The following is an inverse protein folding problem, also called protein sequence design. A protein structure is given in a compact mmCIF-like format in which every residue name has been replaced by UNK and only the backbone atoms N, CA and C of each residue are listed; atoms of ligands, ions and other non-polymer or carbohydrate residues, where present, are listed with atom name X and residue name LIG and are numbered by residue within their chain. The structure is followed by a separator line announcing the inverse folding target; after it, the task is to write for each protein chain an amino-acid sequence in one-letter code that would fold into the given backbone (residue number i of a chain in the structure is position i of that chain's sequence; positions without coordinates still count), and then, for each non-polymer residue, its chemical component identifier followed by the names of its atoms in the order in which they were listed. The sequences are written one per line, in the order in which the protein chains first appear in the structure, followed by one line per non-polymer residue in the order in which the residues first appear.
data_IF_701815609450
#
_entry.id   IF_701815609450
#
_cell.length_a   1.000
_cell.length_b   1.000
_cell.length_c   1.000
_cell.angle_alpha   90.00
_cell.angle_beta   90.00
_cell.angle_gamma   90.00
#
_symmetry.space_group_name_H-M   'P 1'
#
loop_
_entity.id
_entity.type
_entity.pdbx_description
1 polymer ?
#
# COMPACT_ATOMS: atom_id res chain seq x y z
N UNK A 1 56.33 -31.04 -22.31
CA UNK A 1 56.79 -32.69 -23.02
C UNK A 1 58.28 -33.12 -23.43
N UNK A 2 58.94 -33.75 -22.88
CA UNK A 2 58.63 -34.82 -21.80
C UNK A 2 59.76 -35.43 -20.97
N UNK A 3 58.96 -35.75 -19.61
CA UNK A 3 60.20 -35.95 -18.54
C UNK A 3 60.90 -37.10 -19.18
N UNK A 4 61.87 -37.59 -18.66
CA UNK A 4 62.39 -38.50 -17.99
C UNK A 4 64.01 -38.49 -17.42
N UNK A 5 63.98 -39.30 -15.85
CA UNK A 5 65.77 -39.67 -15.45
C UNK A 5 65.81 -40.78 -16.17
N UNK A 6 67.21 -41.49 -15.39
CA UNK A 6 68.17 -41.44 -14.06
C UNK A 6 69.42 -41.58 -14.46
N UNK A 7 70.41 -41.59 -13.40
CA UNK A 7 71.20 -42.21 -12.80
C UNK A 7 72.36 -41.42 -11.60
N UNK A 8 72.17 -42.24 -10.70
CA UNK A 8 73.86 -42.27 -9.80
C UNK A 8 74.65 -43.39 -9.84
N UNK A 9 76.20 -43.24 -9.72
CA UNK A 9 76.17 -43.42 -8.39
C UNK A 9 77.98 -43.09 -7.86
N UNK A 10 77.60 -43.28 -6.82
CA UNK A 10 79.00 -43.55 -5.85
C UNK A 10 80.69 -43.30 -6.22
N UNK A 11 81.16 -42.12 -5.13
CA UNK A 11 82.06 -42.39 -4.48
C UNK A 11 83.43 -42.09 -4.18
N UNK A 12 83.94 -41.68 -3.07
CA UNK A 12 85.12 -41.13 -2.19
C UNK A 12 86.38 -40.61 -3.37
N UNK A 13 87.09 -39.73 -2.78
CA UNK A 13 88.01 -39.75 -1.25
C UNK A 13 88.11 -38.12 -1.83
N UNK A 14 88.23 -37.64 -0.18
CA UNK A 14 88.81 -37.32 0.76
C UNK A 14 89.72 -35.99 0.84
N UNK A 15 90.39 -35.21 2.01
CA UNK A 15 89.71 -34.40 2.80
C UNK A 15 90.79 -32.91 2.49
N UNK A 16 90.10 -31.87 2.70
CA UNK A 16 90.71 -30.38 3.26
C UNK A 16 90.12 -29.98 4.33
N UNK A 17 90.45 -30.69 5.78
CA UNK A 17 89.55 -30.36 7.64
C UNK A 17 90.56 -28.82 6.94
N UNK A 18 89.73 -27.80 7.06
CA UNK A 18 90.25 -26.84 7.87
C UNK A 18 89.22 -26.44 9.09
N UNK A 19 90.16 -27.08 10.18
CA UNK A 19 89.41 -26.70 11.09
C UNK A 19 88.78 -25.34 11.71
N UNK A 20 87.64 -25.16 12.02
CA UNK A 20 86.75 -24.07 12.25
C UNK A 20 86.79 -24.34 14.04
N UNK A 21 87.08 -23.13 14.60
CA UNK A 21 87.19 -23.37 15.98
C UNK A 21 85.98 -23.79 16.81
N UNK A 22 85.75 -25.02 17.49
CA UNK A 22 85.03 -25.47 18.24
C UNK A 22 84.64 -24.27 19.51
N UNK A 23 83.45 -23.46 19.27
CA UNK A 23 83.48 -22.47 20.27
C UNK A 23 82.15 -21.62 19.64
N UNK A 24 82.17 -21.74 18.87
CA UNK A 24 80.22 -20.84 18.14
C UNK A 24 79.44 -21.25 17.90
N UNK A 25 79.28 -22.96 17.85
CA UNK A 25 77.95 -23.71 17.26
C UNK A 25 77.15 -23.59 18.75
N UNK A 26 77.55 -23.52 19.77
CA UNK A 26 76.37 -23.42 21.46
C UNK A 26 75.97 -22.40 21.58
N UNK A 27 76.09 -21.38 21.26
CA UNK A 27 75.94 -20.08 21.14
C UNK A 27 74.34 -20.19 20.18
N UNK A 28 74.90 -20.42 18.59
CA UNK A 28 73.96 -20.73 18.02
C UNK A 28 72.69 -21.04 18.52
N UNK A 29 72.88 -22.53 18.82
CA UNK A 29 72.33 -23.64 19.32
C UNK A 29 71.31 -23.25 20.63
N UNK A 30 71.59 -22.62 21.71
CA UNK A 30 70.68 -21.80 22.00
C UNK A 30 70.17 -20.64 21.54
N UNK A 31 70.93 -19.62 21.18
CA UNK A 31 69.85 -18.92 20.12
C UNK A 31 68.65 -19.39 19.65
N UNK A 32 68.81 -20.57 18.57
CA UNK A 32 67.80 -21.33 17.99
C UNK A 32 66.58 -22.21 18.72
N UNK A 33 67.09 -22.34 20.02
CA UNK A 33 66.06 -22.77 20.93
C UNK A 33 65.65 -21.80 21.58
N UNK A 34 65.91 -20.82 22.46
CA UNK A 34 65.40 -19.77 22.57
C UNK A 34 64.34 -19.19 21.79
N UNK A 35 64.56 -18.42 20.42
CA UNK A 35 63.84 -18.65 19.12
C UNK A 35 62.70 -19.24 19.26
N UNK A 36 63.27 -20.56 19.53
CA UNK A 36 61.79 -22.06 19.36
C UNK A 36 61.41 -21.55 20.36
N UNK A 37 61.47 -21.75 21.53
CA UNK A 37 60.59 -21.16 22.83
C UNK A 37 60.09 -19.98 23.03
N UNK A 38 60.41 -18.74 22.42
CA UNK A 38 59.70 -17.77 22.37
C UNK A 38 58.63 -18.09 21.35
N UNK A 39 58.80 -18.27 19.83
CA UNK A 39 58.20 -18.58 19.24
C UNK A 39 56.89 -19.61 19.23
N UNK A 40 57.03 -20.71 20.11
CA UNK A 40 56.29 -21.43 20.83
C UNK A 40 55.21 -20.77 21.92
N UNK A 41 55.96 -19.94 22.35
CA UNK A 41 54.93 -18.73 24.09
C UNK A 41 54.34 -17.77 22.99
N UNK A 42 54.56 -17.16 21.89
CA UNK A 42 54.12 -16.49 21.10
C UNK A 42 52.51 -17.12 20.40
N UNK A 43 52.93 -18.52 19.33
CA UNK A 43 51.87 -18.95 19.07
C UNK A 43 50.43 -19.11 19.48
N UNK A 44 50.60 -19.32 20.79
CA UNK A 44 49.10 -19.20 21.30
C UNK A 44 48.31 -18.26 21.72
N UNK A 45 49.44 -17.28 22.01
CA UNK A 45 48.64 -15.66 21.75
C UNK A 45 48.04 -15.07 20.62
N UNK A 46 49.15 -15.19 19.66
CA UNK A 46 48.80 -14.75 18.54
C UNK A 46 47.55 -16.20 17.80
N UNK A 47 47.30 -17.19 18.63
CA UNK A 47 46.24 -17.89 17.89
C UNK A 47 44.89 -17.62 18.63
N UNK A 48 45.01 -17.13 20.28
CA UNK A 48 43.90 -16.54 20.75
C UNK A 48 43.28 -14.98 20.78
N UNK A 49 44.35 -14.06 19.63
CA UNK A 49 44.14 -13.18 18.91
C UNK A 49 43.25 -12.72 17.95
N UNK A 50 43.92 -13.59 17.10
CA UNK A 50 43.24 -14.27 15.91
C UNK A 50 41.77 -14.65 15.86
N UNK A 51 41.63 -15.70 17.29
CA UNK A 51 40.22 -16.16 17.44
C UNK A 51 39.33 -15.18 18.11
N UNK A 52 40.07 -14.01 18.86
CA UNK A 52 39.06 -13.10 19.28
C UNK A 52 38.75 -12.32 17.78
N UNK A 53 39.62 -11.95 17.15
CA UNK A 53 39.28 -10.78 15.78
C UNK A 53 38.12 -11.82 14.72
N UNK A 54 38.67 -13.15 14.78
CA UNK A 54 37.67 -13.87 13.99
C UNK A 54 35.93 -13.65 14.84
N UNK A 55 36.08 -13.85 16.12
CA UNK A 55 34.69 -14.13 17.01
C UNK A 55 34.44 -12.84 16.90
N UNK A 56 35.28 -11.36 16.93
CA UNK A 56 34.27 -9.70 16.51
C UNK A 56 34.22 -9.91 14.76
N UNK A 57 34.60 -10.04 14.33
CA UNK A 57 34.52 -9.94 12.60
C UNK A 57 33.72 -11.06 12.35
N UNK A 58 32.79 -11.74 12.80
CA UNK A 58 31.85 -12.63 12.84
C UNK A 58 30.14 -12.16 13.26
N UNK A 59 30.70 -11.92 14.65
CA UNK A 59 29.72 -10.91 15.89
C UNK A 59 29.36 -9.51 14.69
N UNK A 60 30.73 -8.52 14.00
CA UNK A 60 30.00 -7.48 13.00
C UNK A 60 29.13 -8.30 11.61
N UNK A 61 29.99 -9.46 11.39
CA UNK A 61 29.28 -10.10 10.12
C UNK A 61 27.89 -10.21 10.66
N UNK A 62 27.41 -11.00 11.54
CA UNK A 62 25.96 -11.14 12.10
C UNK A 62 25.48 -9.88 12.19
N UNK A 63 25.54 -8.58 12.88
CA UNK A 63 25.37 -7.27 13.42
C UNK A 63 24.51 -6.80 12.08
N UNK A 64 25.72 -6.95 10.88
CA UNK A 64 25.12 -6.16 9.80
C UNK A 64 24.10 -7.06 9.11
N UNK A 65 24.34 -8.58 8.99
CA UNK A 65 23.22 -9.79 8.60
C UNK A 65 21.65 -9.30 9.37
N UNK A 66 21.68 -9.16 10.05
CA UNK A 66 20.69 -8.69 11.30
C UNK A 66 19.88 -7.56 11.15
N UNK A 67 20.59 -6.32 11.04
CA UNK A 67 20.32 -4.45 10.34
C UNK A 67 19.75 -4.79 8.97
N UNK A 68 20.48 -5.91 8.04
CA UNK A 68 20.15 -5.47 6.58
C UNK A 68 18.70 -6.34 6.69
N UNK A 69 18.12 -7.70 7.43
CA UNK A 69 17.33 -8.54 7.76
C UNK A 69 16.13 -7.48 8.18
N UNK A 70 16.61 -6.66 9.12
CA UNK A 70 15.47 -5.69 9.41
C UNK A 70 15.12 -4.58 8.65
N UNK A 71 15.83 -4.45 8.01
CA UNK A 71 15.38 -3.30 6.93
C UNK A 71 15.01 -3.65 5.53
N UNK A 72 15.15 -5.38 5.26
CA UNK A 72 14.45 -5.74 4.35
C UNK A 72 12.68 -5.86 4.52
N UNK A 73 12.57 -6.40 6.27
CA UNK A 73 11.21 -6.30 6.71
C UNK A 73 10.80 -4.64 6.42
N UNK A 74 11.27 -3.77 7.16
CA UNK A 74 10.56 -2.40 6.95
C UNK A 74 10.36 -2.06 5.18
N UNK A 75 11.25 -2.42 4.34
CA UNK A 75 11.50 -1.97 3.11
C UNK A 75 10.28 -3.04 2.72
N UNK A 76 10.22 -4.49 2.58
CA UNK A 76 8.69 -5.38 2.29
C UNK A 76 7.56 -4.72 2.82
N UNK A 77 7.09 -3.61 3.93
CA UNK A 77 5.86 -2.76 4.34
C UNK A 77 6.06 -1.92 3.56
N UNK A 78 7.12 -0.94 3.25
CA UNK A 78 6.97 -0.25 1.94
C UNK A 78 6.34 -0.36 1.05
N UNK A 79 6.85 -1.52 0.45
CA UNK A 79 6.69 -1.90 -1.04
C UNK A 79 5.18 -2.69 -0.63
N UNK A 80 4.75 -3.22 -0.06
CA UNK A 80 3.04 -3.38 0.05
C UNK A 80 2.62 -1.97 0.35
N UNK A 81 2.67 -0.84 1.18
CA UNK A 81 2.14 -0.01 0.93
C UNK A 81 2.22 0.41 -0.07
N UNK A 82 3.57 0.74 -1.24
CA UNK A 82 3.31 1.23 -2.39
C UNK A 82 2.49 0.18 -3.38
N UNK A 83 2.63 -0.80 -2.87
CA UNK A 83 1.77 -1.81 -3.88
C UNK A 83 0.21 -2.37 -3.98
N UNK A 84 -0.82 -1.17 -2.99
CA UNK A 84 -1.94 -1.88 -3.25
C UNK A 84 -2.06 -1.35 -4.57
N UNK A 85 -2.59 -1.60 -6.06
CA UNK A 85 -3.12 -2.76 -6.16
C UNK A 85 -2.90 -2.98 -7.18
N UNK A 86 -1.64 -2.91 -8.36
CA UNK A 86 -1.94 -2.44 -9.39
C UNK A 86 -0.61 -3.59 -10.50
N UNK A 87 0.58 -4.01 -9.82
CA UNK A 87 1.48 -4.82 -10.40
C UNK A 87 1.02 -6.77 -10.45
N UNK A 88 0.58 -6.93 -11.85
CA UNK A 88 0.72 -8.31 -11.75
C UNK A 88 2.09 -8.61 -10.94
N UNK A 89 1.96 -9.82 -9.88
CA UNK A 89 2.83 -9.89 -9.38
C UNK A 89 3.51 -11.56 -10.09
N UNK A 90 5.07 -11.11 -10.40
CA UNK A 90 5.01 -12.27 -10.62
C UNK A 90 4.69 -13.31 -9.58
N UNK A 91 5.44 -14.44 -9.51
CA UNK A 91 5.82 -15.79 -8.76
C UNK A 91 7.02 -15.25 -8.06
N UNK A 92 6.84 -14.47 -6.69
CA UNK A 92 8.01 -14.38 -6.18
C UNK A 92 7.60 -13.32 -4.54
N UNK A 93 8.17 -14.73 -3.66
CA UNK A 93 8.24 -14.23 -1.65
C UNK A 93 8.10 -12.68 -1.17
N UNK A 94 7.13 -11.99 -2.07
CA UNK A 94 6.80 -10.88 -1.31
C UNK A 94 5.40 -10.91 -0.16
N UNK A 95 5.50 -11.09 0.89
CA UNK A 95 4.58 -11.19 1.91
C UNK A 95 3.70 -10.98 1.92
N UNK A 96 2.36 -11.60 1.61
CA UNK A 96 1.22 -11.42 1.27
C UNK A 96 0.43 -10.99 2.58
N UNK A 97 0.75 -10.79 3.72
CA UNK A 97 0.32 -10.26 4.37
C UNK A 97 1.38 -10.07 5.72
N UNK A 98 1.09 -8.29 5.64
CA UNK A 98 2.03 -7.65 7.16
C UNK A 98 0.71 -7.29 7.62
N UNK A 99 0.69 -8.28 8.49
CA UNK A 99 0.19 -7.80 9.77
C UNK A 99 -0.50 -6.46 9.94
N UNK A 100 -1.29 -6.02 9.90
CA UNK A 100 -2.30 -5.03 10.74
C UNK A 100 -2.75 -5.92 11.88
N UNK A 101 -2.08 -5.97 13.26
CA UNK A 101 -2.23 -7.00 14.34
C UNK A 101 -3.54 -6.34 15.03
N UNK A 102 -5.04 -6.75 14.66
CA UNK A 102 -5.89 -5.96 15.29
C UNK A 102 -5.61 -6.10 17.05
N UNK A 103 -5.44 -4.55 17.55
CA UNK A 103 -4.96 -4.70 19.35
C UNK A 103 -3.83 -4.04 19.09
N UNK A 104 -2.71 -3.35 18.55
CA UNK A 104 -1.62 -2.86 18.73
C UNK A 104 -1.98 -1.27 18.37
N UNK A 105 -2.47 -0.83 19.35
CA UNK A 105 -2.12 1.05 19.18
C UNK A 105 -0.59 1.33 19.90
N UNK A 106 -0.14 1.79 18.94
CA UNK A 106 1.20 2.86 19.78
C UNK A 106 0.63 3.56 20.93
N UNK A 107 1.28 4.07 22.23
CA UNK A 107 1.50 5.16 22.49
C UNK A 107 2.05 6.30 21.95
N UNK A 108 1.39 6.79 21.54
CA UNK A 108 1.36 8.07 20.46
C UNK A 108 2.63 9.20 21.66
N UNK A 109 3.67 9.55 21.58
CA UNK A 109 4.48 10.57 22.35
C UNK A 109 5.56 9.48 23.25
N UNK A 110 6.26 8.59 22.34
CA UNK A 110 7.10 8.10 23.34
C UNK A 110 8.44 9.29 23.63
N UNK A 111 8.20 9.07 25.04
CA UNK A 111 9.49 10.50 25.87
C UNK A 111 10.78 9.80 26.05
N UNK A 112 10.57 8.18 26.31
CA UNK A 112 11.79 7.28 26.83
C UNK A 112 11.84 6.19 25.09
N UNK A 113 13.10 6.76 24.65
CA UNK A 113 13.95 5.61 23.84
C UNK A 113 13.82 4.49 24.08
N UNK A 114 14.08 3.78 25.78
CA UNK A 114 14.29 2.33 25.87
C UNK A 114 12.84 1.88 26.07
N UNK A 115 11.68 2.51 26.51
CA UNK A 115 9.98 1.91 26.27
C UNK A 115 10.24 1.95 25.74
N UNK A 116 10.23 2.90 24.30
CA UNK A 116 10.00 2.16 22.80
C UNK A 116 10.77 1.13 22.46
N UNK A 117 11.68 1.01 22.81
CA UNK A 117 12.96 -0.05 22.39
C UNK A 117 11.91 -1.67 22.91
N UNK A 118 11.73 -1.60 24.43
CA UNK A 118 11.23 -2.74 25.69
C UNK A 118 9.83 -2.80 24.62
N UNK A 119 9.20 -2.13 24.46
CA UNK A 119 7.60 -2.19 23.66
C UNK A 119 7.44 -3.16 22.17
N UNK A 120 8.57 -2.55 21.51
CA UNK A 120 8.56 -3.23 19.76
C UNK A 120 9.46 -4.19 20.32
N UNK A 121 10.13 -4.46 21.01
CA UNK A 121 10.79 -5.74 20.76
C UNK A 121 9.74 -6.75 21.52
N UNK A 122 9.37 -6.52 22.68
CA UNK A 122 8.36 -7.39 23.39
C UNK A 122 7.19 -8.09 22.33
N UNK A 123 6.26 -6.80 21.67
CA UNK A 123 5.78 -6.84 20.36
C UNK A 123 6.56 -7.96 19.36
N UNK A 124 7.34 -7.92 18.82
CA UNK A 124 8.25 -8.57 18.01
C UNK A 124 8.34 -9.97 18.56
N UNK A 125 8.73 -9.90 19.39
CA UNK A 125 9.06 -11.46 19.71
C UNK A 125 7.87 -12.31 20.45
N UNK A 126 6.94 -11.70 20.54
CA UNK A 126 5.67 -12.19 20.90
C UNK A 126 4.68 -12.94 19.11
N UNK A 127 5.13 -12.12 18.28
CA UNK A 127 4.83 -13.10 17.32
C UNK A 127 4.88 -14.36 17.11
N UNK A 128 4.13 -15.07 16.33
CA UNK A 128 3.90 -16.63 16.00
C UNK A 128 5.18 -16.70 15.11
N UNK A 129 5.70 -17.89 14.66
CA UNK A 129 7.01 -18.41 14.13
C UNK A 129 6.18 -18.31 12.26
N UNK A 130 5.14 -18.46 12.47
CA UNK A 130 4.60 -18.28 10.81
C UNK A 130 4.51 -17.16 10.41
N UNK A 131 4.34 -15.80 11.30
CA UNK A 131 5.11 -14.79 10.88
C UNK A 131 6.70 -14.08 10.83
N UNK A 132 7.14 -15.41 10.98
CA UNK A 132 9.39 -14.93 10.26
C UNK A 132 9.20 -15.14 8.75
N UNK A 133 9.90 -14.08 8.59
CA UNK A 133 9.84 -14.16 7.08
C UNK A 133 11.73 -14.22 6.81
N UNK A 134 12.14 -14.86 5.81
CA UNK A 134 13.53 -15.39 5.61
C UNK A 134 13.99 -15.05 4.59
N UNK A 135 15.19 -13.75 3.96
CA UNK A 135 15.68 -13.46 3.01
C UNK A 135 17.23 -13.93 2.82
N UNK A 136 17.73 -13.82 1.69
CA UNK A 136 19.33 -14.25 1.67
C UNK A 136 20.24 -13.91 2.98
N UNK A 137 19.68 -12.83 3.83
CA UNK A 137 20.46 -12.23 4.69
C UNK A 137 20.85 -12.60 6.23
N UNK A 138 19.23 -13.40 6.19
CA UNK A 138 18.41 -13.61 7.49
C UNK A 138 17.21 -13.43 7.31
N UNK A 139 16.50 -13.62 9.06
CA UNK A 139 14.94 -13.19 9.03
C UNK A 139 14.69 -12.23 9.66
N UNK A 140 13.43 -12.11 9.54
CA UNK A 140 12.45 -10.71 10.58
C UNK A 140 11.38 -10.85 10.32
N UNK A 141 10.55 -10.10 11.39
CA UNK A 141 9.50 -9.65 11.97
C UNK A 141 9.01 -8.58 12.38
N UNK A 142 7.91 -8.58 11.39
CA UNK A 142 7.68 -6.79 11.15
C UNK A 142 6.25 -6.74 11.59
N UNK A 143 5.86 -5.30 12.29
CA UNK A 143 4.50 -5.01 12.43
C UNK A 143 4.51 -3.27 12.14
N UNK A 144 3.54 -3.27 11.70
CA UNK A 144 2.57 -2.15 11.15
C UNK A 144 1.93 -1.58 12.82
N UNK A 145 1.72 -0.58 12.90
CA UNK A 145 0.91 0.34 13.69
C UNK A 145 -0.58 0.74 13.45
N UNK A 146 -1.85 0.59 13.94
CA UNK A 146 -2.89 1.06 13.66
C UNK A 146 -3.64 2.55 13.56
N UNK A 147 -2.47 3.19 14.35
CA UNK A 147 -2.96 4.46 13.94
C UNK A 147 -1.48 5.44 14.31
N UNK A 148 -0.66 5.14 13.89
CA UNK A 148 0.72 5.54 13.75
C UNK A 148 1.66 5.38 12.15
N UNK A 149 2.38 6.16 11.44
CA UNK A 149 3.35 6.18 10.90
C UNK A 149 4.46 5.57 10.98
N UNK A 150 5.00 4.67 11.92
CA UNK A 150 6.10 4.13 12.44
C UNK A 150 5.76 2.66 12.13
N UNK A 151 7.00 1.72 11.60
CA UNK A 151 7.05 0.50 11.15
C UNK A 151 7.89 -0.05 12.43
N UNK A 152 8.06 -1.30 12.80
CA UNK A 152 9.30 -1.56 13.49
C UNK A 152 9.34 -3.30 12.47
N UNK A 153 10.96 -3.56 12.48
CA UNK A 153 11.47 -4.60 12.47
C UNK A 153 12.36 -5.19 12.92
N UNK A 154 12.16 -6.43 13.40
CA UNK A 154 13.44 -7.04 14.21
C UNK A 154 13.82 -8.03 12.99
N UNK A 155 14.96 -7.98 12.85
CA UNK A 155 16.49 -8.88 11.98
C UNK A 155 16.71 -9.45 12.70
N UNK A 156 17.68 -10.88 12.46
CA UNK A 156 18.66 -11.94 12.80
C UNK A 156 19.15 -12.40 11.81
N UNK A 157 20.71 -12.66 11.80
CA UNK A 157 21.28 -13.23 11.04
C UNK A 157 20.88 -14.98 10.67
N UNK A 158 21.05 -15.41 9.37
CA UNK A 158 20.65 -17.18 9.21
C UNK A 158 20.30 -17.94 10.08
N UNK A 159 21.80 -17.74 10.66
CA UNK A 159 22.26 -19.17 12.09
C UNK A 159 21.58 -18.05 13.55
N UNK A 160 21.48 -17.18 13.24
CA UNK A 160 20.96 -16.15 14.54
C UNK A 160 19.52 -16.99 15.13
N UNK A 161 19.21 -15.61 16.16
CA UNK A 161 17.70 -16.25 16.73
C UNK A 161 16.74 -14.64 17.38
N UNK A 162 15.72 -14.85 17.33
CA UNK A 162 14.85 -13.37 17.31
C UNK A 162 15.64 -12.55 18.52
N UNK A 163 15.80 -13.46 19.75
CA UNK A 163 16.49 -12.79 21.14
C UNK A 163 17.55 -12.32 20.63
N UNK A 164 18.65 -12.36 19.59
CA UNK A 164 19.64 -11.60 19.06
C UNK A 164 19.47 -10.42 18.20
N UNK A 165 18.47 -10.03 17.54
CA UNK A 165 18.02 -9.62 16.40
C UNK A 165 18.13 -8.18 16.73
N UNK A 166 18.57 -7.56 15.75
CA UNK A 166 18.61 -5.95 15.56
C UNK A 166 17.35 -5.56 15.38
N UNK A 167 16.61 -4.55 15.94
CA UNK A 167 15.27 -3.82 16.06
C UNK A 167 15.69 -2.41 15.11
N UNK A 168 14.97 -2.16 14.45
CA UNK A 168 15.28 -1.02 13.02
C UNK A 168 13.19 -0.55 13.40
N UNK A 169 13.20 0.61 13.59
CA UNK A 169 11.92 1.60 13.50
C UNK A 169 12.25 2.69 12.14
N UNK A 170 11.04 2.58 11.21
CA UNK A 170 11.08 3.44 10.61
C UNK A 170 9.86 4.38 10.53
N UNK A 171 9.70 5.67 10.19
CA UNK A 171 8.77 6.21 10.12
C UNK A 171 8.42 6.63 8.89
N UNK A 172 7.06 6.52 8.37
CA UNK A 172 6.01 6.55 7.18
C UNK A 172 5.67 8.22 6.72
N UNK A 173 5.93 9.20 6.48
CA UNK A 173 4.79 10.49 5.94
C UNK A 173 4.08 9.45 4.60
N UNK A 174 2.93 8.92 4.93
CA UNK A 174 1.53 8.78 4.38
C UNK A 174 1.14 10.09 4.05
N UNK A 175 1.51 10.89 2.67
CA UNK A 175 0.53 11.69 2.26
C UNK A 175 -0.76 11.28 1.91
N UNK A 176 -1.72 11.55 2.49
CA UNK A 176 -2.90 11.80 2.60
C UNK A 176 -3.00 11.89 0.98
N UNK A 177 -3.69 11.15 0.18
CA UNK A 177 -3.75 11.60 -1.30
C UNK A 177 -4.79 13.07 -1.30
N UNK A 178 -4.20 13.91 -1.91
CA UNK A 178 -4.84 15.00 -2.00
C UNK A 178 -4.71 14.95 -3.86
N UNK A 179 -6.36 15.17 -4.31
CA UNK A 179 -6.34 14.86 -5.89
C UNK A 179 -6.11 15.79 -6.45
N UNK A 180 -5.22 16.61 -6.80
CA UNK A 180 -4.67 17.92 -7.62
C UNK A 180 -5.56 18.36 -8.50
N UNK A 181 -6.69 17.36 -9.12
CA UNK A 181 -7.29 17.29 -10.14
C UNK A 181 -8.82 16.60 -9.89
N UNK A 182 -9.67 17.71 -10.51
CA UNK A 182 -11.11 17.32 -10.17
C UNK A 182 -11.62 16.36 -10.97
N UNK A 183 -10.77 15.90 -12.27
CA UNK A 183 -11.16 14.44 -12.43
C UNK A 183 -9.89 13.78 -13.00
N UNK A 184 -9.63 12.26 -11.81
CA UNK A 184 -8.11 11.48 -12.20
C UNK A 184 -8.61 10.39 -12.75
N UNK A 185 -8.23 9.36 -13.90
CA UNK A 185 -8.53 8.83 -14.44
C UNK A 185 -7.34 7.77 -14.57
N UNK A 186 -6.68 6.40 -14.20
CA UNK A 186 -5.66 5.44 -14.84
C UNK A 186 -5.79 5.03 -16.28
N UNK A 187 -6.81 5.24 -16.87
CA UNK A 187 -6.66 4.82 -18.40
C UNK A 187 -7.76 5.91 -18.86
N UNK A 188 -7.82 6.19 -20.57
CA UNK A 188 -8.71 6.76 -21.54
C UNK A 188 -10.06 7.37 -20.69
N UNK A 189 -9.90 8.92 -21.18
CA UNK A 189 -11.02 9.73 -21.04
C UNK A 189 -11.55 10.36 -21.97
N UNK A 190 -12.62 9.97 -22.57
CA UNK A 190 -13.65 10.48 -23.49
C UNK A 190 -14.44 11.62 -22.93
N UNK A 191 -14.33 12.65 -23.88
CA UNK A 191 -15.34 13.98 -23.12
C UNK A 191 -16.08 13.85 -24.59
N UNK A 192 -17.19 13.80 -24.69
CA UNK A 192 -18.36 13.82 -25.48
C UNK A 192 -19.26 15.01 -25.11
N UNK A 193 -19.11 16.11 -25.37
CA UNK A 193 -19.99 17.62 -25.44
C UNK A 193 -19.26 18.32 -24.22
N UNK A 194 -20.32 19.08 -23.61
CA UNK A 194 -20.08 20.02 -22.85
C UNK A 194 -19.38 19.42 -21.51
N UNK A 195 -18.23 19.77 -20.74
CA UNK A 195 -17.25 18.90 -19.99
C UNK A 195 -16.81 20.68 -19.04
N UNK A 196 -17.50 20.58 -17.93
CA UNK A 196 -16.43 22.16 -17.34
C UNK A 196 -16.12 21.83 -16.13
N UNK A 197 -15.05 22.15 -15.10
CA UNK A 197 -14.60 21.98 -13.91
C UNK A 197 -14.21 23.66 -12.91
N UNK A 198 -15.08 23.70 -12.32
CA UNK A 198 -14.76 24.79 -11.48
C UNK A 198 -13.96 24.67 -9.49
N UNK A 199 -13.11 24.92 -9.68
CA UNK A 199 -12.73 25.71 -8.08
C UNK A 199 -13.69 26.96 -7.42
N UNK A 200 -14.21 26.10 -6.43
CA UNK A 200 -15.28 27.94 -5.83
C UNK A 200 -14.65 29.01 -5.19
N UNK A 201 -13.26 28.17 -5.05
CA UNK A 201 -11.99 29.12 -4.28
C UNK A 201 -11.58 30.59 -5.75
N UNK A 202 -11.30 30.00 -6.66
CA UNK A 202 -10.99 30.62 -7.77
C UNK A 202 -9.63 30.92 -8.11
N UNK A 203 -8.77 29.47 -7.52
CA UNK A 203 -7.88 29.26 -7.36
C UNK A 203 -7.28 28.42 -8.54
N UNK A 204 -7.86 28.36 -9.88
CA UNK A 204 -7.43 27.12 -11.19
C UNK A 204 -7.09 25.90 -10.29
N UNK A 205 -7.54 25.31 -9.43
CA UNK A 205 -7.03 24.09 -9.09
C UNK A 205 -7.59 22.78 -9.46
N UNK A 206 -8.65 23.12 -10.13
CA UNK A 206 -9.94 22.08 -10.80
C UNK A 206 -9.34 21.52 -11.87
N UNK A 207 -7.97 20.74 -12.21
CA UNK A 207 -7.78 20.35 -13.31
C UNK A 207 -8.56 19.10 -13.55
N UNK A 208 -7.71 18.47 -15.00
CA UNK A 208 -8.04 16.65 -15.22
C UNK A 208 -6.73 16.52 -15.55
N UNK A 209 -6.68 15.11 -15.53
CA UNK A 209 -5.77 14.01 -15.38
C UNK A 209 -5.80 12.42 -15.78
N UNK A 210 -5.71 12.18 -16.56
CA UNK A 210 -5.69 10.95 -17.52
C UNK A 210 -4.05 10.23 -17.66
N UNK A 211 -3.86 8.92 -16.52
CA UNK A 211 -3.10 8.38 -17.01
C UNK A 211 -2.72 7.32 -18.81
N UNK A 212 -3.85 7.33 -19.64
CA UNK A 212 -3.98 7.00 -20.83
C UNK A 212 -4.49 8.58 -21.63
N UNK A 213 -5.08 8.19 -23.13
CA UNK A 213 -5.42 8.98 -24.05
C UNK A 213 -6.52 9.83 -23.58
N UNK A 214 -6.48 10.85 -23.77
CA UNK A 214 -7.60 12.12 -23.88
C UNK A 214 -8.53 12.54 -25.00
N UNK A 215 -9.55 12.24 -25.45
CA UNK A 215 -10.54 12.05 -26.49
C UNK A 215 -11.12 12.99 -26.43
N UNK A 216 -11.49 14.09 -27.30
CA UNK A 216 -12.32 14.74 -27.37
C UNK A 216 -12.54 15.87 -28.80
N UNK A 217 -13.61 16.98 -28.63
CA UNK A 217 -13.82 17.79 -30.37
C UNK A 217 -13.02 19.03 -29.79
N UNK A 218 -13.08 19.85 -30.43
CA UNK A 218 -12.53 21.26 -29.99
C UNK A 218 -13.47 22.47 -29.40
N UNK A 219 -14.76 21.60 -29.31
CA UNK A 219 -15.99 22.20 -28.67
C UNK A 219 -16.55 21.78 -27.71
N UNK A 220 -16.09 20.74 -27.14
CA UNK A 220 -16.36 20.16 -26.27
C UNK A 220 -16.11 20.56 -24.61
N UNK A 221 -15.40 21.39 -24.89
CA UNK A 221 -14.80 22.64 -23.52
C UNK A 221 -14.32 23.89 -23.83
N UNK A 222 -15.38 24.86 -24.40
CA UNK A 222 -15.34 25.98 -24.43
C UNK A 222 -15.12 26.72 -23.16
N UNK A 223 -13.54 26.55 -22.69
CA UNK A 223 -13.18 27.42 -21.82
C UNK A 223 -13.60 27.18 -20.23
N UNK A 224 -13.66 26.04 -19.82
CA UNK A 224 -14.93 25.24 -18.87
C UNK A 224 -13.89 24.88 -17.82
N UNK A 225 -13.02 24.08 -17.87
CA UNK A 225 -12.19 23.74 -16.97
C UNK A 225 -11.03 24.39 -16.58
N UNK A 226 -11.23 24.71 -15.08
CA UNK A 226 -10.51 25.63 -14.55
C UNK A 226 -9.32 25.79 -14.06
N UNK A 227 -8.72 24.15 -13.92
CA UNK A 227 -7.35 23.95 -14.20
C UNK A 227 -6.73 23.60 -15.10
N UNK A 228 -5.32 22.61 -15.18
CA UNK A 228 -4.40 22.31 -16.14
C UNK A 228 -5.08 20.53 -16.86
N UNK A 229 -5.19 21.22 -17.67
CA UNK A 229 -5.70 19.38 -18.20
C UNK A 229 -4.87 18.84 -19.11
N UNK A 230 -4.08 17.66 -19.02
CA UNK A 230 -3.24 16.84 -18.69
C UNK A 230 -3.32 15.34 -18.95
N UNK A 231 -2.14 14.62 -20.14
CA UNK A 231 -2.48 13.46 -19.97
C UNK A 231 -1.03 12.86 -20.82
N UNK A 232 -0.91 11.58 -20.00
CA UNK A 232 0.26 10.39 -20.63
C UNK A 232 0.25 10.21 -21.73
N UNK A 233 -0.61 10.14 -22.49
CA UNK A 233 -1.08 10.09 -23.85
C UNK A 233 -1.31 11.04 -25.01
N UNK A 234 -1.88 10.95 -25.88
CA UNK A 234 -2.51 12.10 -26.59
C UNK A 234 -3.73 13.06 -25.59
N UNK A 235 -3.04 14.62 -26.00
CA UNK A 235 -4.53 15.09 -24.80
C UNK A 235 -4.70 15.89 -26.60
N UNK A 236 -6.40 15.78 -26.51
CA UNK A 236 -6.96 16.38 -27.74
C UNK A 236 -8.08 17.38 -27.66
N UNK A 237 -8.22 17.69 -26.16
CA UNK A 237 -9.00 18.67 -25.76
C UNK A 237 -8.18 20.01 -25.95
N UNK A 238 -8.42 21.41 -26.21
CA UNK A 238 -8.52 22.83 -26.11
C UNK A 238 -7.24 23.43 -24.71
N UNK A 239 -6.48 23.30 -24.89
CA UNK A 239 -5.20 23.60 -24.01
C UNK A 239 -4.79 22.18 -23.18
N UNK A 240 -5.19 21.08 -23.46
CA UNK A 240 -4.63 20.16 -22.89
C UNK A 240 -2.78 19.77 -22.95
N UNK A 241 -2.24 19.16 -22.16
CA UNK A 241 -1.07 18.80 -22.19
C UNK A 241 -0.56 17.03 -22.71
N UNK A 242 0.00 16.99 -23.73
CA UNK A 242 -0.02 15.41 -23.79
C UNK A 242 1.36 15.40 -23.29
N UNK A 243 2.12 13.96 -23.14
CA UNK A 243 3.41 13.10 -22.35
C UNK A 243 3.63 13.66 -20.87
N UNK A 244 2.74 13.94 -20.44
CA UNK A 244 2.97 13.99 -18.81
C UNK A 244 3.20 13.04 -18.41
N UNK A 245 4.21 13.10 -16.78
CA UNK A 245 3.95 11.86 -16.05
C UNK A 245 2.87 11.17 -15.59
N UNK A 246 3.01 9.77 -15.39
CA UNK A 246 1.73 8.83 -14.67
C UNK A 246 1.20 10.26 -13.51
N UNK A 247 0.07 10.08 -13.15
CA UNK A 247 0.37 10.64 -11.67
C UNK A 247 -0.80 9.42 -11.14
N UNK A 248 0.00 9.59 -9.49
CA UNK A 248 -0.67 8.08 -8.93
C UNK A 248 -2.23 8.32 -8.48
N UNK A 249 -2.71 6.87 -8.89
CA UNK A 249 -4.25 6.96 -8.70
C UNK A 249 -4.10 5.73 -7.77
N UNK A 250 -5.17 6.48 -6.20
CA UNK A 250 -5.23 5.55 -5.34
C UNK A 250 -5.90 4.14 -5.63
N UNK A 251 -5.83 3.05 -4.73
CA UNK A 251 -6.43 1.96 -4.82
C UNK A 251 -7.76 2.69 -4.26
N UNK A 252 -8.98 2.18 -4.71
CA UNK A 252 -10.18 2.00 -4.82
C UNK A 252 -10.36 1.25 -4.24
N UNK A 253 -10.54 0.72 -2.55
CA UNK A 253 -10.95 -0.75 -2.18
C UNK A 253 -12.34 -0.95 -0.70
N UNK A 254 -13.53 -1.18 -1.66
CA UNK A 254 -14.69 -0.91 -0.44
C UNK A 254 -14.30 -1.83 0.59
N UNK A 255 -14.04 -2.99 0.56
CA UNK A 255 -13.63 -3.67 1.56
C UNK A 255 -12.82 -3.09 2.97
N UNK A 256 -11.88 -2.08 2.01
CA UNK A 256 -10.89 -1.45 2.99
C UNK A 256 -11.77 -0.40 4.27
N UNK A 257 -12.50 0.29 2.99
CA UNK A 257 -13.48 1.40 3.77
C UNK A 257 -14.59 0.68 4.63
N UNK A 258 -15.07 -0.55 4.76
CA UNK A 258 -15.94 -1.15 5.37
C UNK A 258 -14.88 -1.30 6.39
N UNK A 259 -13.80 -2.08 6.90
CA UNK A 259 -13.17 -2.17 7.85
C UNK A 259 -12.92 -1.12 8.67
N UNK A 260 -12.40 -0.04 8.29
CA UNK A 260 -12.18 1.16 8.45
C UNK A 260 -13.09 2.12 8.79
N UNK A 261 -14.19 1.86 8.64
CA UNK A 261 -15.76 2.93 8.96
C UNK A 261 -16.59 2.37 9.48
N UNK A 262 -17.12 0.90 9.01
CA UNK A 262 -18.54 0.49 9.44
C UNK A 262 -18.22 0.53 11.09
N UNK A 263 -17.61 -0.02 11.74
CA UNK A 263 -18.15 -0.32 13.34
C UNK A 263 -18.25 1.85 14.49
N UNK A 264 -17.56 2.45 13.78
CA UNK A 264 -17.14 3.97 13.97
C UNK A 264 -18.38 4.24 13.95
N UNK A 265 -19.26 3.82 13.00
CA UNK A 265 -20.73 4.33 12.54
C UNK A 265 -21.88 3.48 12.63
N UNK A 266 -20.99 2.22 13.37
CA UNK A 266 -22.71 1.46 13.10
C UNK A 266 -23.68 1.71 13.31
N UNK A 267 -24.28 2.74 13.74
CA UNK A 267 -25.75 3.12 14.28
C UNK A 267 -26.53 3.62 12.85
N UNK A 268 -25.31 3.97 11.62
CA UNK A 268 -25.76 4.93 10.59
C UNK A 268 -25.45 3.68 9.78
N UNK A 269 -24.32 2.69 9.62
CA UNK A 269 -23.60 1.84 8.52
C UNK A 269 -25.53 0.72 8.93
N UNK A 270 -25.26 0.28 7.10
CA UNK A 270 -26.59 -0.81 6.47
C UNK A 270 -25.63 -1.31 5.76
N UNK A 271 -25.33 -3.24 5.81
CA UNK A 271 -24.66 -3.92 4.99
C UNK A 271 -26.16 -4.04 4.55
N UNK A 272 -26.23 -4.04 3.02
CA UNK A 272 -27.31 -4.22 1.71
C UNK A 272 -26.83 -5.42 1.44
N UNK A 273 -27.25 -6.84 1.88
CA UNK A 273 -26.81 -8.05 1.80
C UNK A 273 -27.49 -8.97 0.32
N UNK A 274 -26.94 -9.58 -0.31
CA UNK A 274 -27.62 -10.33 -1.19
C UNK A 274 -28.86 -11.40 -0.81
N UNK A 275 -29.50 -11.65 -0.08
CA UNK A 275 -30.62 -12.14 0.74
C UNK A 275 -32.11 -11.32 0.69
N UNK A 276 -31.56 -9.92 0.26
CA UNK A 276 -32.57 -9.09 -0.02
C UNK A 276 -32.88 -8.17 1.88
N UNK A 277 -31.77 -8.17 2.63
CA UNK A 277 -31.78 -7.53 3.89
C UNK A 277 -30.75 -6.69 4.11
N UNK A 278 -31.42 -5.90 5.06
CA UNK A 278 -30.18 -4.75 5.53
C UNK A 278 -29.66 -5.44 6.94
N UNK A 279 -28.36 -5.38 7.35
CA UNK A 279 -27.55 -5.90 8.34
C UNK A 279 -26.56 -4.69 9.26
N UNK A 280 -26.98 -4.83 10.31
CA UNK A 280 -25.74 -3.74 11.30
C UNK A 280 -23.93 -5.04 10.95
N UNK A 281 -22.96 -3.91 10.66
CA UNK A 281 -21.84 -4.91 10.87
C UNK A 281 -21.67 -5.31 12.07
N UNK A 282 -20.82 -6.04 12.47
CA UNK A 282 -20.29 -7.01 13.24
C UNK A 282 -18.77 -7.06 13.36
N UNK A 283 -18.35 -6.52 14.82
CA UNK A 283 -16.98 -6.47 14.51
C UNK A 283 -16.08 -7.70 14.26
N UNK A 284 -15.32 -7.58 13.85
CA UNK A 284 -14.08 -8.70 13.23
C UNK A 284 -15.29 -9.34 11.85
N UNK A 285 -16.25 -9.02 11.73
CA UNK A 285 -16.79 -9.87 11.02
C UNK A 285 -17.08 -9.72 9.11
N UNK A 286 -17.36 -10.06 8.03
CA UNK A 286 -17.62 -9.39 7.17
C UNK A 286 -18.74 -9.15 7.34
N UNK A 287 -18.92 -8.39 6.17
CA UNK A 287 -20.14 -7.79 5.79
C UNK A 287 -21.66 -8.97 5.32
N UNK A 288 -22.70 -9.17 5.91
CA UNK A 288 -23.98 -10.18 5.75
C UNK A 288 -23.39 -11.53 6.00
N UNK A 289 -22.59 -11.49 7.19
CA UNK A 289 -21.77 -12.98 8.10
C UNK A 289 -23.07 -13.02 8.83
N UNK A 290 -22.85 -14.65 9.10
CA UNK A 290 -24.22 -15.19 9.66
C UNK A 290 -23.97 -14.82 10.93
N UNK A 291 -25.07 -14.31 11.63
CA UNK A 291 -25.64 -13.35 12.71
C UNK A 291 -25.23 -12.10 12.65
N UNK A 292 -25.28 -11.09 12.27
CA UNK A 292 -25.06 -9.82 11.81
C UNK A 292 -26.91 -9.61 11.92
N UNK A 293 -27.07 -8.55 12.91
CA UNK A 293 -28.57 -7.95 12.90
C UNK A 293 -29.03 -7.54 12.40
N UNK A 294 -30.06 -7.80 11.55
CA UNK A 294 -31.33 -7.77 10.66
C UNK A 294 -31.68 -6.58 10.80
N UNK A 295 -31.44 -5.46 10.00
CA UNK A 295 -32.70 -4.16 10.18
C UNK A 295 -33.57 -4.10 9.75
N UNK A 296 -34.97 -4.13 10.37
CA UNK A 296 -36.02 -4.17 10.45
C UNK A 296 -37.00 -3.49 10.31
N UNK A 297 -37.80 -2.32 9.24
CA UNK A 297 -37.99 -2.75 7.76
C UNK A 297 -36.42 -1.63 7.18
N UNK A 298 -35.94 -3.16 6.22
CA UNK A 298 -34.83 -2.47 5.20
C UNK A 298 -34.65 -1.15 5.25
N UNK A 299 -33.69 -0.24 6.01
CA UNK A 299 -33.40 1.40 5.60
C UNK A 299 -34.02 1.90 4.41
N UNK A 300 -34.41 3.64 4.24
CA UNK A 300 -34.07 4.04 3.21
C UNK A 300 -34.81 4.09 1.66
N UNK A 301 -36.12 2.85 1.57
CA UNK A 301 -36.54 2.55 0.87
C UNK A 301 -35.70 1.32 -0.23
N UNK A 302 -34.81 1.15 0.41
CA UNK A 302 -33.56 0.02 -0.35
C UNK A 302 -34.45 -0.87 -0.56
N UNK A 303 -34.49 -1.64 -2.50
CA UNK A 303 -35.72 -3.08 -2.52
C UNK A 303 -34.29 -4.04 -3.19
N UNK A 304 -34.15 -5.25 -2.66
CA UNK A 304 -33.49 -5.76 -3.37
C UNK A 304 -33.93 -6.81 -4.66
N UNK A 305 -33.57 -6.96 -5.95
CA UNK A 305 -33.85 -7.88 -7.00
C UNK A 305 -32.37 -8.98 -7.00
N UNK A 306 -33.28 -10.34 -7.11
CA UNK A 306 -32.27 -11.21 -6.95
C UNK A 306 -32.27 -12.02 -8.39
N UNK A 307 -33.25 -10.79 -9.63
CA UNK A 307 -32.98 -11.52 -10.66
C UNK A 307 -31.50 -10.54 -11.55
N UNK A 308 -31.66 -9.57 -10.95
CA UNK A 308 -30.47 -8.66 -11.68
C UNK A 308 -29.13 -8.28 -10.35
N UNK A 309 -29.57 -9.11 -9.75
CA UNK A 309 -28.11 -8.72 -8.21
C UNK A 309 -28.23 -7.23 -7.95
N UNK A 310 -29.12 -6.72 -7.91
CA UNK A 310 -29.19 -5.21 -8.04
C UNK A 310 -29.96 -4.96 -6.53
N UNK A 311 -29.58 -3.58 -5.88
CA UNK A 311 -30.33 -3.16 -4.62
C UNK A 311 -30.66 -1.66 -5.31
N UNK A 312 -32.10 -1.48 -5.73
CA UNK A 312 -32.86 -0.21 -6.14
C UNK A 312 -33.36 0.87 -5.09
N UNK A 313 -33.23 2.00 -5.20
CA UNK A 313 -33.69 2.96 -4.55
C UNK A 313 -34.74 3.75 -5.11
N UNK A 314 -36.11 3.87 -5.08
CA UNK A 314 -36.74 4.63 -6.29
C UNK A 314 -37.40 6.22 -5.61
N UNK A 315 -36.95 6.43 -4.14
CA UNK A 315 -37.37 7.86 -3.62
C UNK A 315 -36.48 7.83 -2.17
N UNK A 316 -35.99 9.32 -2.46
CA UNK A 316 -35.36 9.64 -1.04
C UNK A 316 -35.90 9.18 0.06
N UNK A 317 -34.69 8.66 0.79
CA UNK A 317 -34.89 8.24 2.36
C UNK A 317 -35.57 9.52 3.52
N UNK A 318 -36.69 8.90 4.04
CA UNK A 318 -37.25 10.02 5.09
C UNK A 318 -36.93 9.78 6.03
N UNK A 319 -36.22 10.59 6.50
CA UNK A 319 -35.83 10.51 8.02
C UNK A 319 -34.49 9.52 8.25
N UNK A 320 -34.11 8.74 7.20
CA UNK A 320 -33.30 7.60 7.29
C UNK A 320 -31.80 8.30 6.65
N UNK A 321 -30.89 8.60 7.19
CA UNK A 321 -29.51 8.94 6.79
C UNK A 321 -28.29 8.04 6.64
N UNK A 322 -27.01 8.08 6.11
CA UNK A 322 -26.52 6.87 6.36
C UNK A 322 -25.12 6.22 5.62
N UNK A 323 -24.76 5.61 5.91
CA UNK A 323 -23.83 4.49 4.91
C UNK A 323 -24.36 3.05 4.30
N UNK A 324 -24.55 3.09 2.63
CA UNK A 324 -25.08 2.05 2.30
C UNK A 324 -24.29 1.00 1.72
N UNK A 325 -24.02 0.21 2.32
CA UNK A 325 -22.52 -0.68 1.86
C UNK A 325 -23.42 -1.82 1.25
N UNK A 326 -23.33 -1.97 0.00
CA UNK A 326 -24.27 -3.31 -0.72
C UNK A 326 -23.04 -4.28 -1.10
N UNK A 327 -23.18 -5.03 -0.82
CA UNK A 327 -22.40 -6.43 -0.49
C UNK A 327 -22.47 -7.46 -1.84
N UNK A 328 -21.59 -7.32 -2.40
CA UNK A 328 -21.74 -7.90 -3.91
C UNK A 328 -22.55 -8.25 -4.83
N UNK A 329 -23.31 -7.04 -4.80
CA UNK A 329 -24.86 -6.44 -5.75
C UNK A 329 -23.97 -5.12 -6.57
N UNK A 330 -25.13 -4.97 -7.24
CA UNK A 330 -24.60 -2.91 -7.47
C UNK A 330 -26.25 -2.53 -6.91
N UNK A 331 -25.55 -0.90 -7.14
CA UNK A 331 -27.00 -0.08 -6.53
C UNK A 331 -27.15 0.46 -8.08
N UNK A 332 -28.80 0.80 -7.55
CA UNK A 332 -29.35 2.05 -8.95
C UNK A 332 -29.98 2.92 -7.85
N UNK A 333 -30.03 3.84 -8.13
CA UNK A 333 -30.63 5.36 -7.47
C UNK A 333 -31.29 5.87 -8.27
N UNK A 334 -32.48 5.76 -8.31
CA UNK A 334 -33.64 6.58 -8.89
C UNK A 334 -34.64 7.29 -8.33
N UNK A 335 -34.63 8.36 -8.17
CA UNK A 335 -35.56 9.53 -7.47
C UNK A 335 -36.72 9.57 -8.45
N UNK A 336 -36.45 9.80 -9.83
CA UNK A 336 -37.82 10.12 -10.76
C UNK A 336 -37.62 11.82 -10.99
N UNK A 337 -38.85 12.08 -11.67
CA UNK A 337 -38.95 13.99 -12.58
C UNK A 337 -39.47 14.41 -11.40
N UNK A 338 -38.50 15.59 -10.24
CA UNK A 338 -38.75 16.20 -9.51
C UNK A 338 -37.86 16.38 -8.36
N UNK A 339 -36.78 15.25 -8.61
CA UNK A 339 -35.85 15.75 -7.46
C UNK A 339 -35.84 15.59 -6.23
N UNK A 340 -35.14 14.46 -5.55
CA UNK A 340 -34.56 14.00 -4.12
C UNK A 340 -33.45 14.27 -3.69
N UNK A 341 -32.72 15.05 -2.35
CA UNK A 341 -31.95 14.70 -1.91
C UNK A 341 -31.77 13.98 -0.67
N UNK A 342 -30.61 13.29 -0.87
CA UNK A 342 -29.99 11.76 -0.35
C UNK A 342 -28.61 12.31 0.36
N UNK A 343 -28.81 12.17 1.95
CA UNK A 343 -28.01 12.31 2.76
C UNK A 343 -26.98 11.15 2.88
N UNK A 344 -26.50 10.73 2.05
CA UNK A 344 -26.04 8.80 2.21
C UNK A 344 -24.74 9.05 1.32
N UNK A 345 -23.81 8.50 2.13
CA UNK A 345 -22.93 7.27 1.13
C UNK A 345 -23.35 5.92 0.77
N UNK A 346 -23.23 5.63 -0.61
CA UNK A 346 -23.14 4.45 -0.77
C UNK A 346 -22.25 4.01 -1.52
N UNK A 347 -21.26 2.57 -1.18
CA UNK A 347 -20.54 1.72 -0.97
C UNK A 347 -21.15 0.52 -2.13
N UNK A 348 -20.18 -0.02 -3.31
CA UNK A 348 -20.83 -1.02 -3.56
C UNK A 348 -19.64 -2.25 -3.74
N UNK A 349 -19.16 -3.21 -3.24
CA UNK A 349 -18.52 -4.22 -3.31
C UNK A 349 -18.41 -5.54 -4.26
N UNK A 350 -17.73 -5.59 -5.48
CA UNK A 350 -18.21 -6.75 -6.68
C UNK A 350 -17.22 -7.78 -5.94
N UNK A 351 -18.25 -9.35 -6.46
CA UNK A 351 -18.04 -10.76 -6.08
C UNK A 351 -16.64 -10.76 -5.87
N UNK A 352 -15.71 -10.01 -6.51
CA UNK A 352 -14.17 -10.05 -7.10
C UNK A 352 -13.37 -9.09 -6.72
N UNK A 353 -14.04 -8.36 -5.11
CA UNK A 353 -13.26 -7.04 -5.02
C UNK A 353 -11.58 -6.79 -5.31
N UNK A 354 -11.14 -6.17 -5.94
CA UNK A 354 -9.43 -6.06 -6.10
C UNK A 354 -9.00 -7.79 -7.12
N UNK A 355 -9.88 -8.50 -7.51
CA UNK A 355 -9.57 -10.11 -7.72
C UNK A 355 -9.22 -9.74 -9.69
N UNK A 356 -8.71 -10.81 -10.13
CA UNK A 356 -8.13 -10.63 -11.34
C UNK A 356 -9.24 -10.53 -12.41
N UNK A 357 -8.76 -9.67 -13.65
CA UNK A 357 -9.33 -9.27 -14.97
C UNK A 357 -9.93 -10.67 -15.52
N UNK A 358 -11.23 -10.78 -16.15
CA UNK A 358 -11.96 -9.71 -16.19
C UNK A 358 -13.00 -9.69 -14.90
N UNK A 359 -13.34 -8.57 -14.89
CA UNK A 359 -14.59 -8.33 -13.10
C UNK A 359 -15.45 -8.88 -13.46
N UNK A 360 -15.83 -9.35 -12.38
CA UNK A 360 -17.70 -9.95 -11.97
C UNK A 360 -18.66 -8.79 -12.54
N UNK A 361 -19.81 -9.43 -12.95
CA UNK A 361 -20.89 -8.58 -13.40
C UNK A 361 -22.04 -7.59 -12.01
N UNK A 362 -21.04 -7.42 -11.16
CA UNK A 362 -21.56 -6.71 -10.24
C UNK A 362 -20.68 -5.57 -9.25
N UNK A 363 -21.43 -4.81 -8.67
CA UNK A 363 -20.27 -3.94 -7.99
C UNK A 363 -20.49 -2.74 -8.16
N UNK A 364 -21.35 -2.22 -9.34
CA UNK A 364 -21.47 -0.66 -10.03
C UNK A 364 -22.49 -0.15 -9.24
N UNK A 365 -22.30 1.35 -9.42
CA UNK A 365 -23.42 2.18 -9.05
C UNK A 365 -23.89 2.79 -9.75
N UNK A 366 -25.10 2.95 -10.13
CA UNK A 366 -25.78 3.93 -11.23
C UNK A 366 -26.72 5.14 -10.64
N UNK A 367 -26.67 6.28 -10.64
CA UNK A 367 -27.09 7.67 -10.67
C UNK A 367 -28.06 7.93 -11.49
N UNK A 368 -29.08 8.17 -11.06
CA UNK A 368 -30.48 8.37 -12.39
C UNK A 368 -31.20 9.32 -11.55
N UNK A 369 -31.53 10.99 -12.41
CA UNK A 369 -32.46 11.94 -11.50
C UNK A 369 -32.44 11.73 -10.27
N UNK A 370 -32.00 11.89 -9.62
CA UNK A 370 -31.14 11.44 -7.99
C UNK A 370 -30.06 12.39 -7.60
N UNK A 371 -30.11 13.23 -6.26
CA UNK A 371 -28.92 13.86 -5.86
C UNK A 371 -28.55 12.97 -4.36
N UNK A 372 -27.54 13.38 -4.43
CA UNK A 372 -26.90 12.02 -3.03
C UNK A 372 -25.78 12.89 -2.31
N UNK A 373 -25.73 13.52 -1.41
CA UNK A 373 -24.95 14.08 -0.41
C UNK A 373 -24.21 13.35 0.71
N UNK A 374 -23.16 13.54 0.35
CA UNK A 374 -21.86 12.39 1.40
C UNK A 374 -22.37 12.57 2.93
N UNK A 375 -22.64 11.32 3.68
CA UNK A 375 -23.03 11.01 4.76
C UNK A 375 -21.55 10.82 5.78
N UNK A 376 -20.89 10.24 4.96
CA UNK A 376 -18.99 10.15 5.54
C UNK A 376 -18.49 11.66 5.14
N UNK A 377 -17.86 11.75 5.54
CA UNK A 377 -16.82 13.16 4.93
C UNK A 377 -16.40 13.35 3.76
N UNK A 378 -16.56 13.93 2.96
CA UNK A 378 -15.37 13.56 2.11
C UNK A 378 -15.44 12.28 1.04
N UNK A 379 -16.43 11.71 1.22
CA UNK A 379 -17.34 10.26 0.36
C UNK A 379 -18.56 10.12 0.12
N UNK A 380 -19.10 10.29 -1.15
CA UNK A 380 -20.06 10.25 -1.48
C UNK A 380 -20.44 8.26 -2.50
N UNK A 381 -19.54 8.69 -3.15
CA UNK A 381 -20.02 7.26 -3.88
C UNK A 381 -18.83 6.47 -4.16
N UNK A 382 -18.47 4.78 -3.80
CA UNK A 382 -17.39 4.19 -4.20
C UNK A 382 -17.71 3.03 -4.80
N UNK A 383 -17.54 2.69 -5.93
CA UNK A 383 -17.80 1.56 -6.56
C UNK A 383 -16.67 0.77 -6.52
N UNK A 384 -16.86 -0.64 -6.45
CA UNK A 384 -16.42 -1.98 -6.24
C UNK A 384 -16.21 -2.25 -8.27
N UNK A 385 -16.85 -1.11 -8.96
CA UNK A 385 -16.36 -1.55 -10.33
C UNK A 385 -16.57 -0.58 -11.00
N UNK A 386 -17.71 -0.29 -11.80
CA UNK A 386 -18.14 1.02 -12.79
C UNK A 386 -19.09 1.68 -11.80
N UNK A 387 -18.96 3.28 -12.13
CA UNK A 387 -19.83 4.60 -11.54
C UNK A 387 -20.70 5.10 -12.80
N UNK A 388 -22.44 5.35 -13.06
CA UNK A 388 -22.82 5.77 -14.11
C UNK A 388 -23.97 6.81 -13.67
N UNK A 389 -23.47 8.57 -13.85
CA UNK A 389 -24.22 9.19 -13.21
C UNK A 389 -25.29 9.54 -14.90
N UNK A 390 -26.48 9.11 -14.99
CA UNK A 390 -27.07 9.34 -16.32
C UNK A 390 -28.57 10.28 -15.55
N UNK A 391 -28.52 10.90 -16.80
CA UNK A 391 -30.11 12.26 -16.61
C UNK A 391 -30.39 12.93 -15.26
N UNK A 392 -29.60 14.08 -15.17
CA UNK A 392 -29.94 15.05 -13.67
C UNK A 392 -29.60 14.85 -12.54
N UNK A 393 -28.14 13.41 -12.70
CA UNK A 393 -27.76 13.16 -11.37
C UNK A 393 -26.99 13.86 -10.84
N UNK A 394 -26.69 14.20 -9.46
CA UNK A 394 -25.40 15.08 -8.50
C UNK A 394 -25.11 14.07 -7.74
N UNK A 395 -23.73 14.07 -7.34
CA UNK A 395 -23.21 13.57 -6.46
C UNK A 395 -22.38 14.94 -5.21
N UNK A 396 -22.94 15.30 -4.25
CA UNK A 396 -22.43 16.39 -3.53
C UNK A 396 -21.49 16.05 -2.27
N UNK A 397 -20.41 16.76 -1.99
CA UNK A 397 -20.12 16.52 -0.95
C UNK A 397 -18.90 15.73 -0.59
N UNK A 398 -18.06 15.38 -1.62
CA UNK A 398 -16.74 14.19 -1.49
C UNK A 398 -16.72 13.84 -2.94
N UNK A 399 -15.64 12.82 -2.66
CA UNK A 399 -15.20 11.54 -3.82
C UNK A 399 -16.73 11.01 -4.17
N UNK A 400 -16.43 10.90 -5.71
CA UNK A 400 -16.84 10.18 -6.67
C UNK A 400 -15.68 9.13 -7.14
N UNK A 401 -15.51 7.80 -6.93
CA UNK A 401 -14.56 6.94 -7.05
C UNK A 401 -14.81 5.52 -7.57
N UNK A 402 -14.37 4.87 -8.19
CA UNK A 402 -14.63 3.49 -9.19
C UNK A 402 -13.22 2.95 -9.44
N UNK A 403 -13.47 1.39 -8.90
CA UNK A 403 -12.36 0.70 -9.20
C UNK A 403 -12.13 0.20 -10.68
N UNK A 404 -13.04 0.64 -11.57
CA UNK A 404 -12.86 0.72 -13.34
C UNK A 404 -13.40 1.85 -13.77
N UNK A 405 -14.53 2.02 -14.19
CA UNK A 405 -14.69 3.39 -15.04
C UNK A 405 -15.73 4.39 -14.30
N UNK A 406 -15.48 5.73 -14.85
CA UNK A 406 -16.79 6.77 -14.55
C UNK A 406 -17.38 6.99 -15.61
N UNK A 407 -18.63 7.01 -15.86
CA UNK A 407 -19.42 7.60 -16.95
C UNK A 407 -20.52 8.68 -16.48
N UNK A 408 -20.01 9.94 -16.51
CA UNK A 408 -20.96 10.92 -16.59
C UNK A 408 -21.65 11.87 -17.53
N UNK A 409 -23.49 11.26 -17.60
CA UNK A 409 -24.42 11.65 -18.59
C UNK A 409 -24.91 12.74 -18.38
N UNK A 410 -25.22 13.59 -17.43
CA UNK A 410 -26.01 14.18 -16.60
C UNK A 410 -27.10 15.23 -17.42
N UNK A 411 -26.12 15.20 -18.70
CA UNK A 411 -27.43 16.41 -19.41
C UNK A 411 -27.76 17.47 -19.55
N UNK A 412 -27.52 18.00 -18.18
CA UNK A 412 -27.94 19.19 -17.94
C UNK A 412 -27.72 19.86 -15.77
N UNK A 413 -26.94 19.03 -15.04
CA UNK A 413 -26.85 18.86 -14.14
C UNK A 413 -25.27 18.97 -13.73
N UNK A 414 -25.39 19.73 -12.24
CA UNK A 414 -23.64 20.13 -11.90
C UNK A 414 -22.82 18.48 -11.64
N UNK A 415 -23.53 17.07 -11.74
CA UNK A 415 -22.73 15.84 -12.02
C UNK A 415 -22.52 15.54 -10.61
N UNK A 416 -21.08 16.25 -10.22
CA UNK A 416 -21.11 16.47 -8.90
C UNK A 416 -19.98 17.84 -8.30
N UNK A 417 -21.16 18.27 -7.25
CA UNK A 417 -20.60 19.46 -6.24
C UNK A 417 -20.11 19.25 -5.18
N UNK A 418 -19.11 20.05 -5.28
CA UNK A 418 -18.03 20.17 -3.84
C UNK A 418 -17.33 18.85 -3.49
N UNK A 419 -17.04 17.96 -4.75
CA UNK A 419 -15.98 17.27 -4.59
C UNK A 419 -15.46 16.83 -5.65
N UNK A 420 -14.68 15.75 -5.98
CA UNK A 420 -13.84 14.66 -7.08
C UNK A 420 -14.30 13.69 -7.67
N UNK A 421 -13.34 13.48 -8.48
CA UNK A 421 -13.82 12.06 -9.15
C UNK A 421 -12.95 11.31 -9.39
N UNK A 422 -12.67 10.19 -9.02
CA UNK A 422 -11.29 9.10 -9.04
C UNK A 422 -11.56 7.61 -9.95
N UNK A 423 -11.14 7.31 -11.09
CA UNK A 423 -11.17 5.98 -11.81
C UNK A 423 -10.30 5.43 -11.98
N UNK A 424 -9.80 4.30 -11.04
CA UNK A 424 -8.61 3.18 -11.16
C UNK A 424 -8.24 2.64 -12.68
N UNK A 425 -9.78 2.16 -13.32
CA UNK A 425 -9.03 1.64 -14.51
C UNK A 425 -8.65 0.69 -14.51
N UNK A 426 -8.55 -0.50 -13.73
CA UNK A 426 -7.82 -1.52 -12.81
C UNK A 426 -7.61 -2.76 -14.11
N UNK A 427 -9.17 -3.02 -14.80
CA UNK A 427 -8.84 -3.83 -15.82
C UNK A 427 -8.79 -3.20 -17.46
N UNK A 428 -8.62 -1.69 -17.41
CA UNK A 428 -8.65 -0.91 -18.64
C UNK A 428 -10.19 -0.02 -18.69
N UNK A 429 -10.51 -0.29 -19.67
CA UNK A 429 -11.71 0.57 -20.26
C UNK A 429 -11.14 2.17 -20.30
N UNK A 430 -12.54 2.35 -20.47
CA UNK A 430 -12.12 4.10 -20.89
C UNK A 430 -13.38 4.96 -20.19
N UNK A 431 -13.29 6.09 -19.35
CA UNK A 431 -14.42 6.61 -18.50
C UNK A 431 -14.89 7.98 -19.69
N UNK A 432 -15.53 8.42 -19.48
CA UNK A 432 -16.66 9.41 -19.92
C UNK A 432 -17.32 10.16 -19.46
N UNK A 433 -17.22 11.62 -19.88
CA UNK A 433 -18.19 12.78 -19.83
C UNK A 433 -18.70 13.49 -20.36
N UNK A 434 -19.99 13.80 -20.10
CA UNK A 434 -21.11 14.63 -21.26
C UNK A 434 -21.77 15.40 -20.25
N UNK A 435 -21.54 16.51 -20.78
CA UNK A 435 -23.11 17.50 -20.43
C UNK A 435 -23.07 17.69 -19.17
N UNK A 436 -22.05 17.16 -17.99
CA UNK A 436 -21.64 17.59 -16.71
C UNK A 436 -20.69 18.95 -16.67
N UNK A 437 -20.58 18.78 -15.12
CA UNK A 437 -19.68 20.04 -14.28
C UNK A 437 -18.73 19.08 -13.34
N UNK A 438 -17.73 19.61 -12.71
CA UNK A 438 -17.58 19.25 -11.31
C UNK A 438 -17.24 20.39 -10.76
N UNK A 439 -17.66 20.95 -9.64
CA UNK A 439 -17.40 21.99 -8.56
C UNK A 439 -16.73 21.17 -7.41
N UNK A 440 -15.06 21.52 -7.77
CA UNK A 440 -14.05 20.85 -7.21
C UNK A 440 -14.08 21.56 -5.46
N UNK A 441 -13.93 20.54 -4.66
CA UNK A 441 -13.43 21.09 -3.51
C UNK A 441 -12.46 20.29 -3.35
N UNK A 442 -11.03 20.08 -2.55
CA UNK A 442 -10.41 19.31 -2.07
C UNK A 442 -10.77 19.25 -0.73
N UNK A 443 -11.16 17.95 -0.25
CA UNK A 443 -11.48 17.04 0.41
C UNK A 443 -10.17 16.03 0.95
N UNK A 444 -9.92 15.89 2.66
CA UNK A 444 -9.00 14.73 2.64
C UNK A 444 -9.79 13.18 2.29
N UNK A 445 -9.08 13.25 1.39
CA UNK A 445 -9.02 11.62 0.81
C UNK A 445 -8.90 10.58 1.61
N UNK A 446 -9.97 9.43 2.17
CA UNK A 446 -9.61 8.33 2.87
C UNK A 446 -9.38 7.30 1.78
N UNK A 447 -9.08 7.29 0.63
CA UNK A 447 -8.35 6.94 -0.11
C UNK A 447 -6.72 6.74 -0.38
N UNK A 448 -6.17 6.11 0.04
CA UNK A 448 -4.45 5.88 0.31
C UNK A 448 -4.09 6.17 -0.28
N UNK A 449 -2.75 7.25 -1.36
CA UNK A 449 -1.90 7.21 -2.18
C UNK A 449 -0.96 8.07 -1.87
N UNK A 450 0.34 7.63 -1.61
CA UNK A 450 1.37 7.68 -2.34
C UNK A 450 2.18 7.11 -1.89
N UNK A 451 3.62 6.61 -2.78
CA UNK A 451 4.63 5.65 -1.79
C UNK A 451 4.97 6.11 -0.19
N UNK A 452 4.70 5.45 0.79
CA UNK A 452 5.20 6.06 1.84
C UNK A 452 6.86 6.71 2.04
N UNK A 453 6.86 7.54 2.26
CA UNK A 453 8.21 8.55 2.29
C UNK A 453 8.55 8.37 3.51
N UNK A 454 9.79 7.09 3.63
CA UNK A 454 10.65 7.41 4.76
C UNK A 454 11.01 8.68 5.33
N UNK A 455 10.66 9.14 6.41
CA UNK A 455 10.74 10.36 7.27
C UNK A 455 11.98 10.00 8.16
N UNK A 456 12.24 8.86 8.70
CA UNK A 456 12.86 8.46 9.39
C UNK A 456 12.95 6.92 9.44
N UNK A 457 14.33 6.82 9.81
CA UNK A 457 14.72 5.36 9.99
C UNK A 457 15.95 5.12 11.37
N UNK A 458 15.77 4.73 12.14
CA UNK A 458 16.24 4.21 13.59
C UNK A 458 16.80 3.06 13.48
N UNK A 459 17.90 2.78 14.17
CA UNK A 459 18.25 1.73 14.58
C UNK A 459 18.36 1.78 16.28
N UNK A 460 16.98 0.81 16.79
CA UNK A 460 16.82 1.02 18.00
C UNK A 460 17.13 0.30 18.94
N UNK A 461 18.41 0.74 19.78
CA UNK A 461 18.85 -0.29 21.00
C UNK A 461 18.65 -0.05 22.36
N UNK A 462 18.68 -1.23 22.98
CA UNK A 462 18.49 -1.44 24.15
C UNK A 462 19.86 -0.42 24.66
N UNK A 463 19.85 0.04 26.18
CA UNK A 463 20.88 0.19 26.96
C UNK A 463 21.43 -0.83 27.89
#
# INVERSE_FOLDING_TARGET
MSTDTPAAPDGSTDPQQRSAPAGEDGYALLATLGILGVLAMLLPVFFVVAVQDLTEARRHLAGDAGDRAARAGVQAVAAQISVGSSAATPASTVPTAAIVAAGFTEQTGWTDPQAQYDWARAVLLAQPPSQTYVTPTGSYRVVRTTNSRAVYSLGWAPDGSPESGTLVMAEYALPVFQVEAALLTGTDLDVLGSFNTHDASGAQRAGVHTNGNQSGRAMSTARGIDGRVTAVGAAQLPGGVSGQGEMPIPVIDPRLLHTTYAMANVANWYDLCPDGRAHRPLPGAAPCAPGSPVVTPTPGNWAYSAATKTWSQTAPPVGVQGVFYVYRASAEIQYGGGGGTARQTVITESSDNLGSCPRADDGDITLKQATVEAFLPGLTLVSGRDVAMEAQSQAADGAVAAQESISMRTSSSDGISNGYAVAQNRCGGTNLVQGSRIDYEPHASPFVSARPRLTAEVVLTGN
#
